data_IF_543264525093
#
_entry.id   IF_543264525093
#
_cell.length_a   1.000
_cell.length_b   1.000
_cell.length_c   1.000
_cell.angle_alpha   90.00
_cell.angle_beta   90.00
_cell.angle_gamma   90.00
#
_symmetry.space_group_name_H-M   'P 1'
#
loop_
_entity.id
_entity.type
_entity.pdbx_description
1 polymer ?
#
# COMPACT_ATOMS: atom_id res chain seq x y z
N UNK A 1 -42.27 48.90 47.99
CA UNK A 1 -41.92 48.06 48.73
C UNK A 1 -43.13 46.14 47.99
N UNK A 2 -42.03 45.28 47.65
CA UNK A 2 -40.82 45.27 47.37
C UNK A 2 -40.28 44.18 46.32
N UNK A 3 -39.35 43.95 45.34
CA UNK A 3 -39.13 42.63 43.79
C UNK A 3 -39.68 41.92 44.75
N UNK A 4 -39.46 40.74 43.79
CA UNK A 4 -39.00 39.06 43.55
C UNK A 4 -38.11 39.15 42.06
N UNK A 5 -36.56 38.84 41.64
CA UNK A 5 -36.02 38.09 41.12
C UNK A 5 -36.87 36.67 41.15
N UNK A 6 -37.13 36.56 39.78
CA UNK A 6 -37.00 34.76 39.52
C UNK A 6 -36.03 34.43 38.22
N UNK A 7 -35.26 34.01 38.83
CA UNK A 7 -34.49 33.86 37.23
C UNK A 7 -34.71 32.53 36.45
N UNK A 8 -34.22 32.68 34.88
CA UNK A 8 -35.17 31.67 34.06
C UNK A 8 -34.53 30.51 34.21
N UNK A 9 -34.55 29.72 34.40
CA UNK A 9 -33.90 27.97 34.89
C UNK A 9 -33.50 27.86 33.28
N UNK A 10 -31.90 27.41 33.77
CA UNK A 10 -31.24 26.86 32.60
C UNK A 10 -31.70 25.04 32.98
N UNK A 11 -32.32 24.82 31.79
CA UNK A 11 -33.04 23.70 31.60
C UNK A 11 -31.72 22.98 31.55
N UNK A 12 -30.95 22.31 32.08
CA UNK A 12 -29.84 21.38 31.62
C UNK A 12 -30.89 20.17 30.90
N UNK A 13 -30.89 19.77 29.77
CA UNK A 13 -30.87 18.94 28.85
C UNK A 13 -30.23 17.29 29.31
N UNK A 14 -31.31 16.45 29.71
CA UNK A 14 -30.35 15.74 30.27
C UNK A 14 -30.74 14.37 28.66
N UNK A 15 -29.54 14.31 27.86
CA UNK A 15 -29.43 13.45 27.06
C UNK A 15 -29.90 12.10 27.38
N UNK A 16 -31.18 11.89 27.11
CA UNK A 16 -31.55 10.17 27.22
C UNK A 16 -31.14 8.90 26.28
N UNK A 17 -31.10 8.19 26.73
CA UNK A 17 -30.62 7.02 26.45
C UNK A 17 -30.23 6.57 25.05
N UNK A 18 -31.48 7.33 24.67
CA UNK A 18 -32.04 7.16 23.22
C UNK A 18 -31.29 7.99 22.21
N UNK A 19 -31.05 8.86 22.30
CA UNK A 19 -29.98 10.13 22.17
C UNK A 19 -28.72 10.08 21.64
N UNK A 20 -27.67 8.78 22.71
CA UNK A 20 -26.83 8.52 22.68
C UNK A 20 -26.86 7.71 21.55
N UNK A 21 -27.83 6.41 21.44
CA UNK A 21 -27.72 5.71 20.89
C UNK A 21 -28.23 5.88 19.52
N UNK A 22 -28.84 6.96 19.21
CA UNK A 22 -28.72 7.48 17.87
C UNK A 22 -27.91 8.12 17.52
N UNK A 23 -27.18 8.65 18.24
CA UNK A 23 -25.11 9.21 18.08
C UNK A 23 -24.59 8.33 17.93
N UNK A 24 -24.49 7.01 18.33
CA UNK A 24 -23.79 6.04 18.44
C UNK A 24 -23.88 5.76 16.88
N UNK A 25 -25.13 5.13 16.31
CA UNK A 25 -25.43 4.91 15.01
C UNK A 25 -24.77 5.66 13.72
N UNK A 26 -25.22 7.29 14.08
CA UNK A 26 -25.26 8.34 13.15
C UNK A 26 -23.37 8.40 13.02
N UNK A 27 -22.56 8.03 14.19
CA UNK A 27 -20.66 7.76 14.01
C UNK A 27 -20.40 6.50 12.80
N UNK A 28 -21.05 5.69 13.23
CA UNK A 28 -21.00 4.36 12.70
C UNK A 28 -21.00 4.57 10.96
N UNK A 29 -22.28 4.91 10.85
CA UNK A 29 -22.82 5.37 9.55
C UNK A 29 -21.64 5.99 8.81
N UNK A 30 -21.20 7.86 9.77
CA UNK A 30 -20.48 8.55 9.26
C UNK A 30 -18.80 7.69 8.88
N UNK A 31 -18.76 6.87 9.59
CA UNK A 31 -17.27 6.18 10.10
C UNK A 31 -17.30 5.11 8.64
N UNK A 32 -18.25 4.74 8.68
CA UNK A 32 -18.74 3.62 7.57
C UNK A 32 -18.44 4.04 5.68
N UNK A 33 -19.00 5.45 5.50
CA UNK A 33 -19.26 6.07 4.41
C UNK A 33 -17.80 6.84 4.50
N UNK A 34 -16.86 7.59 5.56
CA UNK A 34 -16.02 7.78 4.84
C UNK A 34 -14.96 6.58 5.06
N UNK A 35 -14.88 5.15 5.47
CA UNK A 35 -13.97 4.41 4.98
C UNK A 35 -14.36 3.95 3.60
N UNK A 36 -15.78 3.84 3.26
CA UNK A 36 -15.47 4.24 1.69
C UNK A 36 -14.63 4.67 0.71
N UNK A 37 -14.95 5.93 0.77
CA UNK A 37 -14.13 7.13 0.21
C UNK A 37 -12.95 7.09 0.58
N UNK A 38 -12.16 6.73 1.26
CA UNK A 38 -11.16 6.45 2.27
C UNK A 38 -10.12 5.05 2.50
N UNK A 39 -10.16 4.83 1.03
CA UNK A 39 -9.53 2.99 1.02
C UNK A 39 -8.28 4.43 0.89
N UNK A 40 -7.53 4.28 2.01
CA UNK A 40 -6.06 4.32 2.09
C UNK A 40 -5.50 3.38 1.72
N UNK A 41 -4.95 2.76 0.38
CA UNK A 41 -4.11 1.44 0.57
C UNK A 41 -3.25 1.74 1.27
N UNK A 42 -2.92 2.12 2.70
CA UNK A 42 -2.06 1.77 3.51
C UNK A 42 -1.62 -0.25 2.83
N UNK A 43 -1.10 -0.15 2.05
CA UNK A 43 -0.19 -1.28 1.77
C UNK A 43 0.25 -2.15 2.86
N UNK A 44 0.02 -2.67 3.74
CA UNK A 44 0.21 -3.15 5.20
C UNK A 44 1.20 -4.65 4.60
N UNK A 45 0.86 -4.61 3.33
CA UNK A 45 2.09 -5.86 2.27
C UNK A 45 3.39 -5.25 2.58
N UNK A 46 4.52 -5.54 3.53
CA UNK A 46 5.34 -5.32 3.11
C UNK A 46 5.97 -6.85 2.59
N UNK A 47 6.33 -6.71 1.88
CA UNK A 47 7.07 -8.25 0.78
C UNK A 47 6.79 -7.80 -0.64
N UNK A 48 7.77 -6.82 -0.65
CA UNK A 48 8.78 -6.78 -1.96
C UNK A 48 9.36 -7.51 -2.12
N UNK A 49 8.71 -8.80 -1.73
CA UNK A 49 10.17 -10.46 -2.13
C UNK A 49 10.08 -10.42 -3.52
N UNK A 50 9.89 -9.76 -4.38
CA UNK A 50 9.78 -9.57 -5.57
C UNK A 50 10.32 -7.85 -6.35
N UNK A 51 10.10 -7.11 -5.79
CA UNK A 51 10.26 -5.82 -5.79
C UNK A 51 11.96 -5.45 -5.47
N UNK A 52 12.46 -4.11 -6.18
CA UNK A 52 13.66 -3.46 -6.14
C UNK A 52 13.63 -2.95 -4.61
N UNK A 53 14.57 -3.66 -3.68
CA UNK A 53 14.73 -2.38 -2.82
C UNK A 53 14.77 -0.84 -3.02
N UNK A 54 14.47 0.31 -1.78
CA UNK A 54 14.92 1.60 -2.28
C UNK A 54 16.29 1.43 -2.72
N UNK A 55 17.52 1.05 -1.99
CA UNK A 55 18.60 0.98 -2.15
C UNK A 55 19.02 0.50 -3.65
N UNK A 56 18.25 -0.89 -3.75
CA UNK A 56 18.50 -1.43 -5.28
C UNK A 56 17.94 -0.14 -6.46
N UNK A 57 16.74 0.66 -6.42
CA UNK A 57 16.31 1.26 -6.92
C UNK A 57 16.96 1.80 -7.52
N UNK A 58 17.59 2.80 -6.48
CA UNK A 58 18.46 4.04 -6.31
C UNK A 58 19.74 4.14 -7.11
N UNK A 59 20.65 2.45 -6.79
CA UNK A 59 21.69 2.21 -7.53
C UNK A 59 21.19 2.18 -8.72
N UNK A 60 20.11 1.06 -9.27
CA UNK A 60 20.25 1.30 -10.87
C UNK A 60 19.54 2.52 -11.59
N UNK A 61 19.01 3.56 -10.68
CA UNK A 61 18.50 4.66 -11.14
C UNK A 61 20.08 5.50 -11.84
N UNK A 62 20.81 5.34 -10.73
CA UNK A 62 22.16 6.33 -11.20
C UNK A 62 23.54 5.24 -11.76
N UNK A 63 22.89 4.81 -12.46
CA UNK A 63 23.83 4.15 -13.22
C UNK A 63 25.11 4.80 -14.17
N UNK A 64 26.27 4.70 -13.90
CA UNK A 64 27.03 5.62 -14.91
C UNK A 64 27.33 4.72 -16.17
N UNK A 65 27.22 3.78 -16.15
CA UNK A 65 27.48 3.22 -17.42
C UNK A 65 26.46 1.77 -17.75
N UNK A 66 26.35 1.65 -18.95
CA UNK A 66 25.05 0.49 -19.35
C UNK A 66 25.62 -0.81 -18.94
N UNK A 67 24.70 -1.05 -18.73
CA UNK A 67 24.62 -2.71 -17.97
C UNK A 67 23.72 -3.69 -18.55
N UNK A 68 24.48 -4.88 -19.30
CA UNK A 68 23.93 -6.03 -20.30
C UNK A 68 23.82 -7.24 -19.45
N UNK A 69 22.70 -7.87 -18.87
CA UNK A 69 22.60 -8.61 -17.89
C UNK A 69 22.23 -10.09 -19.31
N UNK A 70 22.79 -11.53 -19.01
CA UNK A 70 22.67 -12.41 -20.17
C UNK A 70 22.14 -13.83 -18.93
N UNK A 71 21.23 -14.22 -18.73
CA UNK A 71 20.64 -15.28 -17.85
C UNK A 71 20.25 -16.28 -18.55
N UNK A 72 20.74 -17.41 -17.89
CA UNK A 72 20.86 -19.04 -18.60
C UNK A 72 19.88 -19.60 -17.40
N UNK A 73 19.06 -20.00 -18.29
CA UNK A 73 18.03 -20.72 -17.42
C UNK A 73 17.83 -22.43 -18.17
N UNK A 74 18.25 -23.28 -17.49
CA UNK A 74 17.61 -24.58 -17.68
C UNK A 74 15.73 -24.85 -18.06
N UNK A 75 14.92 -25.41 -19.18
CA UNK A 75 14.13 -25.27 -19.07
C UNK A 75 13.43 -26.91 -17.72
N UNK A 76 11.93 -26.10 -18.02
CA UNK A 76 11.29 -27.72 -16.90
C UNK A 76 12.12 -28.67 -15.67
N UNK A 77 12.41 -26.80 -15.32
CA UNK A 77 12.60 -27.60 -13.49
C UNK A 77 11.96 -28.28 -12.73
N UNK A 78 11.94 -29.61 -12.01
CA UNK A 78 10.95 -29.84 -11.06
C UNK A 78 10.67 -29.01 -9.66
N UNK A 79 9.49 -28.98 -9.09
CA UNK A 79 9.19 -28.06 -7.64
C UNK A 79 10.61 -28.58 -7.15
N UNK A 80 10.48 -27.47 -6.16
CA UNK A 80 10.60 -26.21 -5.87
C UNK A 80 10.69 -24.76 -7.40
N UNK A 81 11.61 -25.46 -8.08
CA UNK A 81 12.60 -24.14 -8.75
C UNK A 81 11.99 -24.19 -10.49
N UNK A 82 10.31 -24.93 -10.75
CA UNK A 82 9.96 -24.18 -11.52
C UNK A 82 9.30 -23.02 -12.06
N UNK A 83 9.43 -22.32 -10.77
CA UNK A 83 8.84 -20.75 -11.19
C UNK A 83 9.78 -19.48 -10.86
N UNK A 84 11.38 -20.54 -10.92
CA UNK A 84 12.60 -19.27 -10.48
C UNK A 84 12.76 -18.71 -11.73
N UNK A 85 12.82 -19.31 -13.29
CA UNK A 85 13.00 -18.36 -14.01
C UNK A 85 12.14 -17.42 -14.50
N UNK A 86 10.55 -17.75 -14.35
CA UNK A 86 9.56 -16.05 -13.86
C UNK A 86 10.00 -15.33 -13.01
N UNK A 87 10.28 -15.88 -11.66
CA UNK A 87 10.75 -14.90 -10.45
C UNK A 87 12.04 -13.90 -11.05
N UNK A 88 13.52 -14.62 -11.41
CA UNK A 88 14.12 -13.66 -12.37
C UNK A 88 14.06 -12.74 -13.23
N UNK A 89 13.05 -13.64 -14.16
CA UNK A 89 12.32 -12.44 -15.11
C UNK A 89 12.08 -10.94 -14.59
N UNK A 90 10.23 -11.67 -13.88
CA UNK A 90 10.15 -10.25 -12.83
C UNK A 90 11.21 -9.35 -12.55
N UNK A 91 12.32 -9.63 -11.39
CA UNK A 91 13.20 -8.96 -11.05
C UNK A 91 13.68 -8.43 -12.04
N UNK A 92 14.21 -8.88 -13.10
CA UNK A 92 14.97 -8.14 -14.21
C UNK A 92 14.52 -7.00 -14.93
N UNK A 93 12.83 -7.48 -15.43
CA UNK A 93 12.15 -6.48 -15.43
C UNK A 93 12.06 -5.00 -14.93
N UNK A 94 12.10 -5.43 -13.64
CA UNK A 94 11.59 -4.06 -12.83
C UNK A 94 13.41 -3.02 -12.64
N UNK A 95 14.63 -4.36 -12.52
CA UNK A 95 15.91 -3.54 -12.77
C UNK A 95 15.81 -2.74 -14.30
N UNK A 96 15.34 -3.24 -14.95
CA UNK A 96 15.13 -2.58 -16.31
C UNK A 96 14.32 -1.62 -16.81
N UNK A 97 13.32 -1.51 -15.65
CA UNK A 97 12.63 -0.27 -15.75
C UNK A 97 12.97 1.19 -15.21
N UNK A 98 13.76 0.97 -14.07
CA UNK A 98 13.64 1.66 -13.15
C UNK A 98 15.22 2.26 -13.41
N UNK A 99 16.18 1.29 -14.72
CA UNK A 99 17.48 2.29 -15.16
C UNK A 99 17.32 2.96 -16.11
N UNK A 100 16.36 3.39 -16.25
CA UNK A 100 16.62 4.27 -17.73
C UNK A 100 16.62 4.03 -18.89
N UNK A 101 16.69 2.54 -19.43
CA UNK A 101 17.40 2.36 -20.24
C UNK A 101 18.77 1.69 -20.37
N UNK A 102 19.54 2.06 -18.99
CA UNK A 102 20.73 1.73 -18.54
C UNK A 102 21.26 0.15 -18.73
N UNK A 103 19.95 -0.41 -18.09
CA UNK A 103 20.20 -1.93 -17.85
C UNK A 103 19.17 -2.56 -18.78
N UNK A 104 19.88 -3.70 -19.71
CA UNK A 104 19.19 -4.64 -20.83
C UNK A 104 19.61 -6.02 -20.11
N UNK A 105 18.65 -7.03 -20.53
CA UNK A 105 18.77 -8.15 -20.17
C UNK A 105 18.59 -9.45 -21.18
N UNK A 106 18.69 -10.34 -21.43
CA UNK A 106 18.61 -11.37 -22.06
C UNK A 106 18.25 -12.54 -21.43
N UNK A 107 17.35 -13.34 -21.66
CA UNK A 107 17.04 -14.87 -21.24
C UNK A 107 17.48 -15.91 -21.99
N UNK A 108 18.32 -16.83 -22.30
CA UNK A 108 19.18 -17.73 -22.62
C UNK A 108 19.03 -19.01 -22.47
N UNK A 109 18.18 -20.13 -22.93
CA UNK A 109 18.17 -21.42 -22.84
C UNK A 109 19.25 -22.21 -23.82
N UNK A 110 20.50 -22.64 -22.36
CA UNK A 110 20.84 -23.29 -23.48
C UNK A 110 20.62 -24.80 -23.60
N UNK A 111 21.35 -24.80 -25.38
CA UNK A 111 21.00 -26.31 -25.70
C UNK A 111 21.72 -27.39 -25.32
#
# INVERSE_FOLDING_TARGET
MPEQSFGSPRTKRRVDRTTYGLAIIGIVVLVNMLAIGWFARVDLTENGLYSLSEASRATVENLEDPVSIRAYFTADLPPPFSSTSRYVKDLLDEYATYSHGMLQYQFIVPV
#
